data_IF_191235343977
#
_entry.id   IF_191235343977
#
_cell.length_a   1.000
_cell.length_b   1.000
_cell.length_c   1.000
_cell.angle_alpha   90.00
_cell.angle_beta   90.00
_cell.angle_gamma   90.00
#
_symmetry.space_group_name_H-M   'P 1'
#
loop_
_entity.id
_entity.type
_entity.pdbx_description
1 polymer ?
#
# COMPACT_ATOMS: atom_id res chain seq x y z
N UNK A 1 17.98 -0.37 -10.24
CA UNK A 1 17.26 0.99 -11.11
C UNK A 1 16.82 1.79 -12.04
N UNK A 2 17.28 1.39 -13.41
CA UNK A 2 16.92 1.42 -14.38
C UNK A 2 15.58 0.08 -14.89
N UNK A 3 15.37 -1.05 -14.04
CA UNK A 3 14.64 -1.65 -14.10
C UNK A 3 13.58 -1.75 -13.48
N UNK A 4 14.02 -1.34 -12.25
CA UNK A 4 12.90 -0.95 -11.06
C UNK A 4 11.71 -0.09 -11.17
N UNK A 5 11.53 0.62 -12.33
CA UNK A 5 10.63 1.70 -12.66
C UNK A 5 9.42 1.42 -13.41
N UNK A 6 9.99 0.49 -13.96
CA UNK A 6 9.27 -0.60 -15.57
C UNK A 6 8.37 0.62 -16.21
N UNK A 7 8.94 1.38 -16.37
CA UNK A 7 8.01 2.82 -17.41
C UNK A 7 7.90 2.02 -18.76
N UNK A 8 7.40 1.47 -18.92
CA UNK A 8 6.98 1.24 -20.27
C UNK A 8 6.62 2.17 -20.72
N UNK A 9 7.04 2.18 -22.48
CA UNK A 9 7.12 3.50 -23.04
C UNK A 9 5.71 3.87 -23.47
N UNK A 10 4.60 4.60 -23.11
CA UNK A 10 3.53 4.88 -23.48
C UNK A 10 3.64 5.84 -25.31
N UNK A 11 3.67 4.42 -26.00
CA UNK A 11 3.24 4.91 -27.38
C UNK A 11 2.14 5.12 -27.23
N UNK A 12 1.98 6.34 -27.98
CA UNK A 12 0.17 6.53 -28.27
C UNK A 12 -1.16 6.80 -27.17
N UNK A 13 -0.77 7.40 -25.67
CA UNK A 13 -1.97 8.04 -25.14
C UNK A 13 -2.19 9.76 -25.03
N UNK A 14 -3.08 9.99 -24.59
CA UNK A 14 -2.90 11.50 -24.42
C UNK A 14 -1.79 12.53 -23.53
N UNK A 15 -1.35 13.11 -24.16
CA UNK A 15 -0.20 14.39 -23.33
C UNK A 15 -0.86 14.39 -21.93
N UNK A 16 -2.33 14.61 -21.40
CA UNK A 16 -2.72 14.89 -20.37
C UNK A 16 -2.17 13.07 -18.66
N UNK A 17 -2.47 12.05 -20.01
CA UNK A 17 -2.15 10.81 -19.50
C UNK A 17 -0.82 10.34 -19.20
N UNK A 18 0.27 10.62 -20.41
CA UNK A 18 1.22 10.16 -19.79
C UNK A 18 2.47 11.62 -19.37
N UNK A 19 1.37 12.57 -18.65
CA UNK A 19 1.96 13.57 -17.55
C UNK A 19 1.48 12.89 -16.51
N UNK A 20 0.59 12.48 -16.44
CA UNK A 20 -0.31 12.02 -14.93
C UNK A 20 0.78 10.42 -14.18
N UNK A 21 1.28 9.92 -15.75
CA UNK A 21 2.14 8.64 -15.33
C UNK A 21 3.60 9.10 -14.97
N UNK A 22 4.25 10.10 -15.62
CA UNK A 22 5.74 10.66 -14.96
C UNK A 22 5.29 11.55 -14.01
N UNK A 23 4.31 11.86 -13.28
CA UNK A 23 4.38 12.14 -11.83
C UNK A 23 4.27 11.20 -11.21
N UNK A 24 3.41 10.28 -11.54
CA UNK A 24 3.43 8.79 -10.64
C UNK A 24 4.61 8.59 -10.56
N UNK A 25 5.67 8.51 -11.37
CA UNK A 25 7.18 7.70 -11.68
C UNK A 25 7.94 8.58 -10.79
N UNK A 26 7.71 9.74 -10.84
CA UNK A 26 8.46 10.64 -9.69
C UNK A 26 8.19 10.19 -8.34
N UNK A 27 7.06 10.38 -8.04
CA UNK A 27 6.90 10.06 -6.81
C UNK A 27 7.34 8.91 -6.21
N UNK A 28 6.96 8.00 -7.05
CA UNK A 28 7.32 6.29 -6.84
C UNK A 28 9.09 6.02 -7.15
N UNK A 29 9.81 6.81 -7.70
CA UNK A 29 11.14 7.09 -7.65
C UNK A 29 11.81 7.27 -5.96
N UNK A 30 10.76 8.96 -5.81
CA UNK A 30 11.42 9.33 -4.76
C UNK A 30 10.74 8.55 -3.26
N UNK A 31 9.97 8.08 -3.49
CA UNK A 31 9.68 7.22 -2.39
C UNK A 31 10.61 6.37 -1.95
N UNK A 32 10.64 5.39 -3.16
CA UNK A 32 11.83 4.50 -3.11
C UNK A 32 13.08 4.96 -2.66
N UNK A 33 13.85 6.07 -3.46
CA UNK A 33 15.21 6.49 -3.25
C UNK A 33 15.08 6.50 -1.25
N UNK A 34 14.14 7.47 -1.16
CA UNK A 34 14.43 8.21 0.56
C UNK A 34 13.95 6.75 1.24
N UNK A 35 13.44 6.08 1.24
CA UNK A 35 13.70 4.46 2.52
C UNK A 35 14.82 3.97 2.52
N UNK A 36 15.11 3.72 0.75
CA UNK A 36 16.64 2.93 1.05
C UNK A 36 17.71 3.92 1.30
N UNK A 37 17.36 5.26 1.12
CA UNK A 37 18.97 5.93 2.10
C UNK A 37 18.79 6.22 3.78
N UNK A 38 17.78 6.26 3.75
CA UNK A 38 17.44 6.03 5.14
C UNK A 38 17.69 4.50 6.11
N UNK A 39 17.57 3.34 5.36
CA UNK A 39 17.66 2.37 5.32
C UNK A 39 19.09 2.07 5.27
N UNK A 40 20.04 2.75 4.49
CA UNK A 40 21.65 3.15 4.09
C UNK A 40 22.10 3.60 5.56
N UNK A 41 21.80 4.24 5.96
CA UNK A 41 22.48 5.06 7.10
C UNK A 41 22.23 4.66 8.08
N UNK A 42 21.43 3.38 8.25
CA UNK A 42 20.97 2.26 9.83
C UNK A 42 22.50 1.32 9.20
N UNK A 43 22.68 1.14 7.92
CA UNK A 43 23.74 -0.05 8.12
C UNK A 43 22.98 -1.09 7.00
N UNK A 44 21.39 -1.05 7.01
CA UNK A 44 21.31 -1.88 5.83
C UNK A 44 20.99 -1.26 4.14
N UNK A 45 21.99 -2.44 3.38
CA UNK A 45 22.63 -2.32 2.23
C UNK A 45 21.64 -3.20 1.13
N UNK A 46 20.28 -3.18 1.55
CA UNK A 46 19.77 -4.31 0.82
C UNK A 46 18.86 -3.94 -0.38
N UNK A 47 18.67 -4.62 -1.39
CA UNK A 47 18.05 -4.21 -2.33
C UNK A 47 16.78 -4.25 -2.13
N UNK A 48 15.70 -3.50 -3.45
CA UNK A 48 14.74 -2.86 -3.40
C UNK A 48 13.52 -4.39 -3.17
N UNK A 49 14.24 -5.35 -4.06
CA UNK A 49 12.96 -6.29 -4.11
C UNK A 49 13.03 -7.09 -2.41
N UNK A 50 13.76 -7.18 -2.18
CA UNK A 50 14.39 -7.82 -1.10
C UNK A 50 13.78 -6.89 0.64
N UNK A 51 13.85 -5.88 0.00
CA UNK A 51 12.84 -4.65 1.21
C UNK A 51 11.26 -5.45 1.38
N UNK A 52 10.61 -5.12 -0.22
CA UNK A 52 9.52 -5.07 -0.84
C UNK A 52 9.33 -6.54 -0.47
N UNK A 53 10.33 -7.90 -0.56
CA UNK A 53 9.52 -8.82 -0.11
C UNK A 53 9.04 -10.03 1.54
N UNK A 54 10.47 -8.92 2.10
CA UNK A 54 10.29 -8.76 3.99
C UNK A 54 9.02 -7.65 4.03
N UNK A 55 8.77 -6.81 3.45
CA UNK A 55 6.89 -6.11 3.84
C UNK A 55 6.37 -6.54 3.39
N UNK A 56 5.76 -7.12 1.87
CA UNK A 56 5.00 -8.12 1.67
C UNK A 56 4.63 -9.38 2.60
N UNK A 57 5.13 -10.10 4.16
CA UNK A 57 4.54 -10.39 4.83
C UNK A 57 3.61 -10.11 5.50
N UNK A 58 3.66 -8.57 5.79
CA UNK A 58 2.53 -8.09 6.50
C UNK A 58 0.92 -7.72 5.26
N UNK A 59 0.01 -7.97 5.72
CA UNK A 59 -1.16 -8.00 4.88
C UNK A 59 -1.98 -7.16 5.67
N UNK A 60 -3.04 -6.05 4.84
CA UNK A 60 -3.82 -5.80 5.31
C UNK A 60 -5.39 -6.40 4.78
N UNK A 61 -5.81 -6.91 5.12
CA UNK A 61 -7.10 -7.81 5.07
C UNK A 61 -8.59 -7.30 5.83
N UNK A 62 -9.61 -6.96 4.54
CA UNK A 62 -10.71 -6.61 4.85
C UNK A 62 -12.00 -7.58 5.03
N UNK A 63 -12.62 -8.01 5.92
CA UNK A 63 -13.63 -8.74 6.14
C UNK A 63 -15.37 -8.16 5.95
N UNK A 64 -15.63 -8.62 4.64
CA UNK A 64 -17.21 -7.99 4.72
C UNK A 64 -18.01 -9.40 5.45
N UNK A 65 -18.96 -9.03 5.93
CA UNK A 65 -19.96 -9.74 6.44
C UNK A 65 -21.46 -9.60 6.31
N UNK A 66 -22.07 -10.16 5.77
CA UNK A 66 -23.49 -9.27 5.92
C UNK A 66 -24.80 -10.22 7.15
N UNK A 67 -25.20 -9.11 7.99
CA UNK A 67 -25.92 -9.35 9.09
C UNK A 67 -27.27 -9.47 8.59
N UNK A 68 -27.41 -10.37 9.40
CA UNK A 68 -29.27 -10.92 9.21
C UNK A 68 -30.33 -9.77 9.50
N UNK A 69 -29.62 -8.42 9.92
CA UNK A 69 -30.60 -7.47 9.56
C UNK A 69 -30.02 -6.73 8.03
N UNK A 70 -29.70 -7.46 7.23
CA UNK A 70 -29.25 -6.98 5.60
C UNK A 70 -28.46 -5.87 5.56
N UNK A 71 -27.48 -5.28 6.96
CA UNK A 71 -26.02 -4.64 6.83
C UNK A 71 -24.95 -5.56 6.92
N UNK A 72 -23.72 -4.76 5.97
CA UNK A 72 -22.52 -5.03 5.36
C UNK A 72 -21.63 -4.55 6.11
N UNK A 73 -21.37 -5.40 7.23
CA UNK A 73 -19.87 -5.06 8.26
C UNK A 73 -18.70 -4.98 7.90
N UNK A 74 -18.13 -4.37 7.25
CA UNK A 74 -16.38 -4.02 6.76
C UNK A 74 -15.93 -3.71 8.06
N UNK A 75 -15.02 -4.91 8.13
CA UNK A 75 -13.66 -5.07 9.19
C UNK A 75 -12.41 -5.07 8.72
N UNK A 76 -11.70 -4.23 8.75
CA UNK A 76 -10.26 -3.62 7.94
C UNK A 76 -9.17 -3.87 9.35
N UNK A 77 -8.33 -4.92 9.06
CA UNK A 77 -7.12 -5.24 9.87
C UNK A 77 -5.70 -5.22 9.45
N UNK A 78 -5.02 -5.26 10.23
CA UNK A 78 -3.67 -5.42 9.41
C UNK A 78 -3.16 -6.68 10.40
N UNK A 79 -2.09 -7.64 9.37
CA UNK A 79 -1.84 -8.73 10.47
C UNK A 79 -0.41 -8.13 11.24
N UNK A 80 -0.20 -8.81 11.87
CA UNK A 80 1.41 -8.51 13.30
C UNK A 80 2.24 -8.63 11.97
N UNK A 81 3.88 -7.79 11.80
CA UNK A 81 4.90 -7.59 11.11
C UNK A 81 5.67 -9.08 11.67
N UNK A 82 5.95 -9.84 10.65
CA UNK A 82 7.01 -10.85 10.94
C UNK A 82 8.59 -9.90 11.46
N UNK A 83 9.59 -10.91 12.03
CA UNK A 83 10.47 -10.49 12.35
C UNK A 83 11.46 -9.52 11.49
N UNK A 84 11.68 -9.80 10.61
CA UNK A 84 12.16 -8.95 9.22
C UNK A 84 11.59 -7.75 9.18
N UNK A 85 10.16 -8.04 9.38
CA UNK A 85 9.61 -6.90 8.84
C UNK A 85 9.32 -5.20 9.64
N UNK A 86 9.40 -6.16 10.89
CA UNK A 86 9.58 -5.53 12.38
C UNK A 86 10.79 -4.49 12.60
N UNK A 87 11.89 -5.11 11.73
CA UNK A 87 13.20 -4.50 12.61
C UNK A 87 13.80 -3.45 11.11
N UNK A 88 12.82 -3.42 9.62
CA UNK A 88 12.52 -2.42 8.78
C UNK A 88 11.97 -1.01 9.54
N UNK A 89 10.82 -1.39 10.40
CA UNK A 89 9.57 -0.33 11.03
C UNK A 89 10.65 -0.14 12.61
N UNK A 90 11.23 -0.41 12.90
CA UNK A 90 12.37 0.13 13.89
C UNK A 90 13.22 0.74 13.92
N UNK A 91 14.05 0.39 12.31
CA UNK A 91 15.14 1.12 11.86
C UNK A 91 14.88 2.27 11.16
N UNK A 92 13.76 2.79 10.41
CA UNK A 92 12.75 3.88 9.96
C UNK A 92 11.69 4.49 11.50
N UNK A 93 11.89 3.95 12.72
CA UNK A 93 11.47 4.60 13.86
C UNK A 93 9.26 4.65 13.69
N UNK A 94 9.01 4.23 12.87
CA UNK A 94 7.60 3.36 11.92
C UNK A 94 6.90 3.47 13.54
N UNK A 95 5.62 3.02 13.53
CA UNK A 95 4.65 2.02 14.16
C UNK A 95 4.33 1.28 13.21
N UNK A 96 4.47 -0.13 13.90
CA UNK A 96 4.22 -1.48 13.17
C UNK A 96 3.57 -2.32 12.79
N UNK A 97 1.91 -1.22 13.48
CA UNK A 97 0.65 -1.44 12.64
C UNK A 97 0.84 0.48 11.85
N UNK A 98 -0.22 0.11 10.63
CA UNK A 98 -0.24 1.40 10.19
C UNK A 98 -1.78 1.83 10.56
N UNK A 99 -2.41 1.44 10.91
CA UNK A 99 -3.99 1.83 11.49
C UNK A 99 -4.25 0.45 12.01
N UNK A 100 -5.30 0.76 13.70
CA UNK A 100 -6.26 -0.07 14.26
C UNK A 100 -7.13 -0.42 13.78
N UNK A 101 -7.61 -1.61 14.32
CA UNK A 101 -9.04 -1.95 13.66
C UNK A 101 -9.74 -1.46 13.30
N UNK A 102 -10.31 -1.06 11.87
CA UNK A 102 -11.35 -0.02 11.54
C UNK A 102 -12.87 -1.09 11.12
N UNK A 103 -13.91 -0.63 11.86
CA UNK A 103 -15.11 -1.67 11.57
C UNK A 103 -16.56 -0.27 11.45
N UNK A 104 -16.92 -0.65 10.16
CA UNK A 104 -17.97 -0.10 9.30
C UNK A 104 -19.13 -0.55 8.97
N UNK A 105 -20.08 -0.34 9.41
CA UNK A 105 -21.56 -0.77 8.95
C UNK A 105 -22.50 -0.30 8.28
N UNK A 106 -22.89 -0.71 6.82
CA UNK A 106 -23.74 0.13 5.82
C UNK A 106 -24.79 -0.84 6.02
N UNK A 107 -25.65 0.39 6.17
CA UNK A 107 -26.97 -0.11 5.57
C UNK A 107 -27.49 -0.86 4.31
N UNK A 108 -27.57 -1.85 4.20
CA UNK A 108 -27.72 -2.22 2.11
C UNK A 108 -28.57 -1.25 1.71
N UNK A 109 -29.07 -0.33 2.02
CA UNK A 109 -30.06 0.77 1.37
C UNK A 109 -29.32 1.90 0.81
N UNK A 110 -28.42 2.02 1.56
CA UNK A 110 -27.13 3.23 0.86
C UNK A 110 -26.34 2.82 -0.35
N UNK A 111 -25.82 1.23 -0.16
CA UNK A 111 -24.91 0.87 -1.16
C UNK A 111 -25.73 0.54 -2.75
N UNK A 112 -27.42 0.21 -2.82
CA UNK A 112 -28.15 0.27 -4.04
C UNK A 112 -28.18 1.71 -4.25
N UNK A 113 -28.16 2.91 -3.34
CA UNK A 113 -28.26 4.37 -4.21
C UNK A 113 -26.77 5.01 -4.73
N UNK A 114 -25.65 4.23 -4.59
CA UNK A 114 -24.23 4.35 -4.81
C UNK A 114 -23.96 3.97 -6.19
N UNK A 115 -24.94 2.70 -6.76
CA UNK A 115 -24.60 1.81 -7.66
C UNK A 115 -25.78 1.83 -9.19
N UNK A 116 -26.56 3.29 -9.02
CA UNK A 116 -27.42 2.98 -10.19
C UNK A 116 -26.73 4.17 -10.86
N UNK A 117 -26.84 4.10 -12.21
CA UNK A 117 -26.44 4.98 -13.45
C UNK A 117 -26.46 6.15 -13.28
#
# INVERSE_FOLDING_TARGET
MKTDLDLRPVYHKTDEASMAHLHLGLLAYWLVATIRYQLKQQGVNSDWREIVRKMNTQKCVTTTVDNINQQTISVRQCTEPTKEAREIYDLLKYKYQPFVRKKSVVPLSEIFKKGSP
#
